data_IF_563628760659
#
_entry.id   IF_563628760659
#
_cell.length_a   1.000
_cell.length_b   1.000
_cell.length_c   1.000
_cell.angle_alpha   90.00
_cell.angle_beta   90.00
_cell.angle_gamma   90.00
#
_symmetry.space_group_name_H-M   'P 1'
#
loop_
_entity.id
_entity.type
_entity.pdbx_description
1 polymer ?
#
# COMPACT_ATOMS: atom_id res chain seq x y z
N UNK A 1 22.49 14.91 -7.61
CA UNK A 1 21.17 13.47 -7.35
C UNK A 1 20.69 14.02 -6.04
N UNK A 2 19.14 14.23 -6.37
CA UNK A 2 18.27 14.62 -5.18
C UNK A 2 17.83 13.05 -4.57
N UNK A 3 17.37 12.93 -3.41
CA UNK A 3 16.05 12.34 -2.99
C UNK A 3 15.09 12.63 -0.97
N UNK A 4 14.31 12.09 -1.22
CA UNK A 4 13.28 12.82 -0.54
C UNK A 4 12.54 11.37 0.04
N UNK A 5 12.09 11.55 1.78
CA UNK A 5 11.80 10.49 2.06
C UNK A 5 10.91 11.30 3.24
N UNK A 6 9.97 11.07 3.11
CA UNK A 6 9.22 11.32 4.78
C UNK A 6 8.54 10.12 6.02
N UNK A 7 9.31 10.29 7.23
CA UNK A 7 9.93 9.22 7.53
C UNK A 7 8.71 8.89 8.53
N UNK A 8 7.77 7.82 8.61
CA UNK A 8 6.41 7.49 8.53
C UNK A 8 6.66 7.65 10.49
N UNK A 9 5.29 8.96 10.81
CA UNK A 9 5.14 9.73 11.82
C UNK A 9 6.42 10.24 12.21
N UNK A 10 7.51 10.96 11.61
CA UNK A 10 8.53 11.66 11.80
C UNK A 10 8.43 13.07 10.62
N UNK A 11 9.44 13.16 10.37
CA UNK A 11 9.55 14.36 9.45
C UNK A 11 10.16 14.52 7.61
N UNK A 12 10.22 15.31 6.92
CA UNK A 12 10.62 14.90 5.41
C UNK A 12 11.84 15.17 5.59
N UNK A 13 13.02 14.38 5.11
CA UNK A 13 14.44 14.10 5.23
C UNK A 13 14.39 14.29 3.67
N UNK A 14 16.04 15.44 2.48
CA UNK A 14 16.35 15.84 2.04
C UNK A 14 17.38 15.33 1.42
N UNK A 15 17.63 14.73 0.57
CA UNK A 15 19.55 14.32 0.45
C UNK A 15 19.72 15.04 -0.88
N UNK A 16 21.05 15.64 -0.89
CA UNK A 16 21.34 15.82 -2.39
C UNK A 16 22.82 15.46 -2.39
N UNK A 17 23.52 14.47 -3.58
CA UNK A 17 24.52 14.21 -3.58
C UNK A 17 25.30 14.02 -4.82
N UNK A 18 26.13 13.35 -5.41
CA UNK A 18 26.77 13.41 -6.36
C UNK A 18 27.40 12.00 -6.49
N UNK A 19 28.10 11.45 -7.11
CA UNK A 19 28.47 10.23 -7.61
C UNK A 19 29.68 9.93 -8.00
N UNK A 20 31.07 9.77 -7.80
CA UNK A 20 32.22 10.07 -8.58
C UNK A 20 32.82 8.93 -7.65
N UNK A 21 33.65 8.28 -8.86
CA UNK A 21 34.06 7.17 -8.62
C UNK A 21 33.61 5.53 -7.92
N UNK A 22 31.85 6.02 -8.31
CA UNK A 22 31.62 5.22 -7.64
C UNK A 22 31.47 5.17 -6.12
N UNK A 23 31.72 6.30 -5.72
CA UNK A 23 31.57 6.88 -4.29
C UNK A 23 30.72 8.11 -4.42
N UNK A 24 30.04 8.29 -2.81
CA UNK A 24 29.10 9.56 -3.07
C UNK A 24 30.14 10.86 -2.18
N UNK A 25 29.42 11.82 -2.83
CA UNK A 25 30.69 13.02 -2.85
C UNK A 25 29.44 14.24 -2.68
N UNK A 26 29.64 15.26 -2.02
CA UNK A 26 29.02 16.12 -2.06
C UNK A 26 27.75 15.91 -1.07
N UNK A 27 27.81 15.23 -0.43
CA UNK A 27 26.02 15.04 0.26
C UNK A 27 26.26 15.94 1.36
N UNK A 28 24.80 16.31 1.34
CA UNK A 28 24.15 17.40 1.92
C UNK A 28 22.39 16.70 2.65
N UNK A 29 22.51 16.65 3.74
CA UNK A 29 21.06 16.29 4.57
C UNK A 29 20.09 17.49 4.87
N UNK A 30 18.95 17.63 4.43
CA UNK A 30 18.32 18.85 4.98
C UNK A 30 16.89 18.29 4.98
N UNK A 31 15.99 18.87 5.75
CA UNK A 31 14.43 18.68 5.73
C UNK A 31 13.93 19.60 7.18
N UNK A 32 12.42 19.53 7.58
CA UNK A 32 12.15 20.09 8.66
C UNK A 32 11.57 18.77 9.99
N UNK A 33 12.79 18.62 10.14
CA UNK A 33 13.36 17.83 11.57
C UNK A 33 14.21 18.56 12.52
N UNK A 34 14.11 18.55 13.76
CA UNK A 34 15.23 19.11 14.27
C UNK A 34 15.89 17.85 15.40
N UNK A 35 17.23 18.69 15.12
CA UNK A 35 18.62 17.83 15.55
C UNK A 35 19.10 18.56 16.81
N UNK A 36 19.66 18.10 17.92
CA UNK A 36 20.32 18.78 18.48
C UNK A 36 21.44 17.83 18.69
N UNK A 37 22.63 18.59 18.79
CA UNK A 37 23.09 20.00 18.64
C UNK A 37 23.49 19.96 17.22
N UNK A 38 22.63 21.38 16.73
CA UNK A 38 22.39 21.34 15.45
C UNK A 38 23.38 20.91 14.59
N UNK A 39 24.81 21.07 14.59
CA UNK A 39 25.71 20.74 13.97
C UNK A 39 26.04 18.87 13.91
N UNK A 40 25.44 18.90 14.58
CA UNK A 40 25.50 17.37 14.58
C UNK A 40 25.05 16.74 12.90
N UNK A 41 24.39 17.82 12.13
CA UNK A 41 24.26 16.75 10.72
C UNK A 41 25.37 17.14 9.98
N UNK A 42 26.44 17.98 10.48
CA UNK A 42 27.60 17.81 9.69
C UNK A 42 28.39 16.00 9.63
N UNK A 43 28.16 15.79 10.92
CA UNK A 43 28.48 14.63 11.13
C UNK A 43 28.24 13.68 10.25
N UNK A 44 26.77 13.58 10.41
CA UNK A 44 25.54 13.04 9.17
C UNK A 44 26.62 12.98 7.84
N UNK A 45 26.28 14.37 7.20
CA UNK A 45 27.10 14.47 5.73
C UNK A 45 28.25 13.71 5.82
N UNK A 46 29.05 14.15 6.68
CA UNK A 46 30.64 13.42 6.70
C UNK A 46 30.29 12.04 6.80
N UNK A 47 30.06 11.43 7.47
CA UNK A 47 29.63 9.78 7.74
C UNK A 47 28.96 9.04 6.29
N UNK A 48 28.42 9.91 5.39
CA UNK A 48 27.97 9.18 4.37
C UNK A 48 28.66 9.85 3.20
N UNK A 49 29.56 10.76 2.81
CA UNK A 49 30.75 11.18 2.50
C UNK A 49 31.44 10.11 2.09
N UNK A 50 32.46 9.69 0.66
CA UNK A 50 32.77 8.92 0.22
C UNK A 50 32.48 7.12 0.01
N UNK A 51 31.42 6.93 0.67
CA UNK A 51 30.54 5.86 1.05
C UNK A 51 30.31 5.32 -0.24
N UNK A 52 30.74 3.84 -0.78
CA UNK A 52 30.41 3.37 -2.05
C UNK A 52 29.04 4.13 -2.70
N UNK A 53 27.89 3.99 -4.14
CA UNK A 53 27.00 4.16 -4.00
C UNK A 53 25.98 3.20 -4.27
N UNK A 54 26.83 1.64 -4.11
CA UNK A 54 25.87 0.36 -4.22
C UNK A 54 25.80 -0.37 -3.20
N UNK A 55 25.97 0.82 -1.39
CA UNK A 55 25.81 0.63 -0.15
C UNK A 55 24.50 1.21 0.06
N UNK A 56 23.59 -0.35 1.02
CA UNK A 56 22.60 -0.75 1.56
C UNK A 56 22.29 0.71 2.36
N UNK A 57 20.86 0.56 2.43
CA UNK A 57 20.26 1.70 3.20
C UNK A 57 21.20 1.41 4.76
N UNK A 58 20.79 -0.26 5.21
CA UNK A 58 20.89 -0.73 6.62
C UNK A 58 22.76 -0.56 7.04
N UNK A 59 23.62 -0.71 6.11
CA UNK A 59 24.73 -0.25 6.56
C UNK A 59 25.27 1.60 6.01
N UNK A 60 24.23 1.86 5.60
CA UNK A 60 24.12 3.68 6.10
C UNK A 60 23.82 4.07 7.07
N UNK A 61 22.57 3.94 7.37
CA UNK A 61 21.91 3.92 8.71
C UNK A 61 23.09 3.57 9.75
N UNK A 62 23.79 2.36 9.60
CA UNK A 62 25.04 2.29 10.87
C UNK A 62 25.98 3.14 10.84
N UNK A 63 26.71 3.76 9.79
CA UNK A 63 27.51 4.91 8.90
C UNK A 63 27.42 6.19 10.30
N UNK A 64 25.86 6.29 9.72
CA UNK A 64 25.03 7.27 10.08
C UNK A 64 25.07 7.52 11.88
N UNK A 65 24.66 6.29 12.93
CA UNK A 65 24.61 6.07 13.50
C UNK A 65 25.41 5.75 14.15
N UNK A 66 26.60 5.40 13.99
CA UNK A 66 28.05 5.62 14.14
C UNK A 66 29.11 6.88 14.55
N UNK A 67 28.57 7.79 13.52
CA UNK A 67 28.84 9.48 13.47
C UNK A 67 28.69 9.84 14.50
N UNK A 68 26.99 9.65 14.68
CA UNK A 68 26.70 10.82 15.97
C UNK A 68 26.81 11.01 17.28
N UNK A 69 26.95 11.83 17.86
CA UNK A 69 27.57 12.16 19.13
C UNK A 69 26.13 11.58 19.74
N UNK A 70 26.59 10.89 21.21
CA UNK A 70 26.19 10.00 22.04
C UNK A 70 24.65 10.90 22.87
N UNK A 71 25.16 12.12 23.08
CA UNK A 71 24.12 12.83 23.26
C UNK A 71 22.97 13.73 21.93
N UNK A 72 23.10 13.32 20.67
CA UNK A 72 22.36 13.80 19.63
C UNK A 72 20.82 13.53 20.33
N UNK A 73 20.05 14.36 19.71
CA UNK A 73 18.44 14.11 20.12
C UNK A 73 17.90 14.70 18.46
N UNK A 74 17.41 13.56 17.88
CA UNK A 74 16.86 13.40 16.66
C UNK A 74 15.45 13.09 17.26
N UNK A 75 14.61 14.43 16.55
CA UNK A 75 12.97 14.53 16.55
C UNK A 75 12.75 14.62 15.63
N UNK A 76 12.10 13.34 14.80
CA UNK A 76 11.09 13.58 13.40
C UNK A 76 12.72 13.22 12.50
N UNK A 77 13.50 12.87 12.75
CA UNK A 77 14.91 12.40 12.11
C UNK A 77 15.24 11.41 12.39
N UNK A 78 15.63 10.15 11.69
CA UNK A 78 16.31 8.85 12.29
C UNK A 78 17.59 8.25 10.81
N UNK A 79 18.68 7.91 11.68
CA UNK A 79 19.49 7.37 10.81
C UNK A 79 19.16 6.76 9.40
N UNK A 80 17.93 5.59 9.39
CA UNK A 80 17.18 5.14 8.14
C UNK A 80 16.71 5.78 7.75
N UNK A 81 16.14 7.24 8.21
CA UNK A 81 15.28 7.78 7.19
C UNK A 81 16.14 8.42 6.31
N UNK A 82 17.25 9.15 6.43
CA UNK A 82 18.64 9.50 6.34
C UNK A 82 18.85 8.30 5.28
N UNK A 83 19.07 7.52 5.13
CA UNK A 83 19.61 6.26 4.64
C UNK A 83 18.97 6.02 3.67
N UNK A 84 17.08 6.07 3.72
CA UNK A 84 16.66 5.78 2.80
C UNK A 84 15.88 6.87 1.69
N UNK A 85 16.69 7.89 2.45
CA UNK A 85 16.82 8.98 1.47
C UNK A 85 17.85 9.14 0.70
N UNK A 86 18.91 8.77 0.63
CA UNK A 86 20.39 8.88 -0.11
C UNK A 86 19.60 6.70 -0.86
N UNK A 87 19.29 6.51 -0.86
CA UNK A 87 19.00 5.58 -1.59
C UNK A 87 18.23 6.06 -2.34
N UNK A 88 17.16 6.17 -2.23
CA UNK A 88 15.85 6.97 -3.37
C UNK A 88 16.94 7.94 -4.32
N UNK A 89 17.24 8.97 -3.62
CA UNK A 89 18.77 9.70 -4.81
C UNK A 89 19.37 8.63 -5.87
N UNK A 90 19.91 7.61 -5.33
CA UNK A 90 21.00 6.94 -6.19
C UNK A 90 20.42 6.29 -7.04
N UNK A 91 18.51 5.42 -6.73
CA UNK A 91 18.17 4.89 -7.48
C UNK A 91 17.05 5.71 -8.53
N UNK A 92 17.74 6.92 -8.26
CA UNK A 92 16.30 8.36 -9.41
C UNK A 92 15.29 7.66 -8.28
N UNK A 93 14.77 7.65 -8.04
CA UNK A 93 13.41 7.35 -7.28
C UNK A 93 12.40 8.71 -7.75
N UNK A 94 11.22 8.40 -8.39
CA UNK A 94 10.19 9.47 -8.48
C UNK A 94 9.11 9.69 -7.25
N UNK A 95 9.13 10.90 -7.33
CA UNK A 95 7.90 11.21 -6.00
C UNK A 95 6.24 10.98 -6.87
N UNK A 96 5.37 11.37 -5.70
CA UNK A 96 4.27 11.53 -6.23
C UNK A 96 3.61 12.90 -7.46
N UNK A 97 4.58 13.84 -7.00
CA UNK A 97 4.01 15.03 -7.46
C UNK A 97 4.33 15.18 -9.06
N UNK A 98 5.67 14.50 -9.55
CA UNK A 98 6.38 14.29 -10.69
C UNK A 98 5.09 13.37 -11.38
N UNK A 99 3.91 12.56 -11.26
CA UNK A 99 3.63 11.98 -12.28
C UNK A 99 2.07 12.68 -12.41
N UNK A 100 1.69 12.46 -13.62
CA UNK A 100 -0.03 12.82 -14.47
C UNK A 100 -1.15 11.62 -13.80
N UNK A 101 -1.08 12.15 -12.79
CA UNK A 101 -2.10 10.63 -12.26
C UNK A 101 -3.37 10.59 -13.25
N UNK A 102 -4.14 9.14 -12.92
CA UNK A 102 -5.05 8.77 -13.22
C UNK A 102 -6.24 8.44 -12.35
N UNK A 103 -7.66 8.97 -12.53
CA UNK A 103 -8.42 8.34 -11.71
C UNK A 103 -9.24 7.09 -12.68
N UNK A 104 -9.34 5.80 -12.30
CA UNK A 104 -10.69 5.00 -12.27
C UNK A 104 -11.62 5.02 -11.63
N UNK A 105 -13.32 5.28 -11.45
CA UNK A 105 -13.90 5.06 -10.79
C UNK A 105 -15.28 5.04 -11.73
N UNK A 106 -15.27 3.66 -11.88
CA UNK A 106 -16.55 2.94 -12.64
C UNK A 106 -17.64 2.27 -11.95
N UNK A 107 -18.63 1.74 -12.51
CA UNK A 107 -19.66 1.14 -12.36
C UNK A 107 -19.09 0.10 -11.25
N UNK A 108 -20.02 -0.79 -10.19
CA UNK A 108 -19.43 -2.12 -9.91
C UNK A 108 -19.08 -3.35 -10.91
N UNK A 109 -18.08 -4.14 -10.74
CA UNK A 109 -17.58 -5.19 -11.58
C UNK A 109 -17.72 -6.38 -10.96
N UNK A 110 -17.77 -7.67 -11.68
CA UNK A 110 -17.46 -9.40 -11.07
C UNK A 110 -16.48 -8.99 -10.61
N UNK A 111 -16.28 -10.39 -9.34
CA UNK A 111 -14.77 -10.25 -8.77
C UNK A 111 -14.03 -10.66 -8.93
N UNK A 112 -13.97 -11.23 -10.33
CA UNK A 112 -13.42 -12.50 -11.35
C UNK A 112 -12.46 -11.02 -12.24
N UNK A 113 -13.58 -10.14 -12.58
CA UNK A 113 -12.93 -9.09 -13.61
C UNK A 113 -12.38 -7.81 -12.33
N UNK A 114 -12.33 -7.64 -11.57
CA UNK A 114 -11.80 -6.80 -10.86
C UNK A 114 -9.96 -7.41 -10.62
N UNK A 115 -10.15 -8.32 -10.41
CA UNK A 115 -8.51 -9.54 -10.35
C UNK A 115 -7.91 -9.08 -11.61
N UNK A 116 -8.63 -9.41 -12.60
CA UNK A 116 -8.42 -9.08 -13.87
C UNK A 116 -7.76 -7.72 -14.32
N UNK A 117 -8.82 -6.60 -13.60
CA UNK A 117 -8.40 -5.28 -14.12
C UNK A 117 -6.95 -5.19 -13.28
N UNK A 118 -7.06 -5.42 -12.34
CA UNK A 118 -5.76 -5.05 -11.68
C UNK A 118 -4.19 -5.64 -12.10
N UNK A 119 -4.73 -6.61 -12.86
CA UNK A 119 -3.22 -7.25 -13.42
C UNK A 119 -2.87 -6.31 -14.42
N UNK A 120 -4.18 -6.39 -15.29
CA UNK A 120 -4.32 -5.36 -16.74
C UNK A 120 -3.70 -3.80 -16.58
N UNK A 121 -4.05 -3.06 -15.89
CA UNK A 121 -3.92 -1.94 -15.34
C UNK A 121 -2.45 -1.70 -15.10
N UNK A 122 -2.14 -2.53 -13.92
CA UNK A 122 -0.76 -2.48 -13.60
C UNK A 122 0.76 -2.81 -14.69
N UNK A 123 0.26 -3.80 -15.35
CA UNK A 123 0.92 -4.25 -16.65
C UNK A 123 0.97 -2.89 -18.01
N UNK A 124 -0.30 -2.34 -17.58
CA UNK A 124 -0.29 -1.09 -18.83
C UNK A 124 0.76 -0.12 -18.21
N UNK A 125 0.79 0.32 -16.94
CA UNK A 125 1.63 0.90 -16.35
C UNK A 125 3.64 0.79 -15.98
N UNK A 126 3.35 -0.60 -16.04
CA UNK A 126 4.58 -1.63 -15.85
C UNK A 126 5.72 -0.57 -17.29
N UNK A 127 4.30 -1.04 -18.79
CA UNK A 127 4.49 -1.11 -19.90
C UNK A 127 4.99 0.64 -20.08
N UNK A 128 4.97 1.41 -19.26
CA UNK A 128 4.49 3.12 -19.65
C UNK A 128 4.12 3.66 -20.99
N UNK A 129 2.51 2.39 -20.98
CA UNK A 129 1.81 2.87 -21.90
C UNK A 129 0.33 3.52 -21.09
N UNK A 130 0.45 3.37 -19.89
CA UNK A 130 -0.31 4.30 -18.74
C UNK A 130 -0.06 4.80 -17.94
N UNK A 131 -0.15 6.14 -17.80
CA UNK A 131 0.03 6.63 -16.83
C UNK A 131 -0.20 6.38 -15.27
N UNK A 132 0.61 6.41 -14.08
CA UNK A 132 0.20 5.47 -12.77
C UNK A 132 -1.46 6.14 -12.28
N UNK A 133 -1.57 4.89 -11.87
CA UNK A 133 -3.73 4.66 -11.40
C UNK A 133 -4.19 4.48 -10.09
N UNK A 134 -4.90 5.47 -9.83
CA UNK A 134 -5.65 5.36 -8.81
C UNK A 134 -6.75 4.75 -9.38
N UNK A 135 -7.20 3.46 -9.34
CA UNK A 135 -8.49 3.07 -9.30
C UNK A 135 -9.51 2.86 -7.51
N UNK A 136 -10.52 3.14 -7.44
CA UNK A 136 -11.54 3.31 -6.28
C UNK A 136 -12.54 2.71 -7.19
N UNK A 137 -13.11 1.02 -6.52
CA UNK A 137 -14.08 0.20 -7.29
C UNK A 137 -14.85 -0.42 -5.99
N UNK A 138 -16.28 -1.02 -6.76
CA UNK A 138 -16.89 -1.58 -5.86
C UNK A 138 -17.61 -2.92 -6.73
N UNK A 139 -17.64 -3.63 -5.50
CA UNK A 139 -17.92 -5.22 -5.93
C UNK A 139 -19.71 -5.35 -6.41
N UNK A 140 -19.81 -5.94 -7.76
CA UNK A 140 -21.21 -6.49 -7.59
C UNK A 140 -21.17 -7.84 -7.03
N UNK A 141 -20.79 -8.46 -6.29
CA UNK A 141 -21.24 -9.66 -5.68
C UNK A 141 -20.75 -9.77 -4.56
N UNK A 142 -20.80 -10.79 -3.39
CA UNK A 142 -20.32 -11.03 -2.37
C UNK A 142 -18.96 -12.00 -2.44
N UNK A 143 -17.90 -10.97 -1.97
CA UNK A 143 -16.54 -12.45 -2.22
C UNK A 143 -15.62 -12.58 -1.02
N UNK A 144 -14.94 -13.76 -1.36
CA UNK A 144 -14.14 -14.06 -0.57
C UNK A 144 -12.57 -13.63 -1.38
N UNK A 145 -11.94 -13.06 -1.29
CA UNK A 145 -10.55 -12.97 -2.10
C UNK A 145 -9.11 -13.53 -1.15
N UNK A 146 -8.80 -14.86 -1.60
CA UNK A 146 -7.61 -15.13 -1.15
C UNK A 146 -6.32 -14.67 -1.79
N UNK A 147 -5.32 -14.81 -1.05
CA UNK A 147 -3.83 -14.32 -1.46
C UNK A 147 -3.35 -15.42 -2.32
N UNK A 148 -2.28 -14.85 -2.88
CA UNK A 148 -1.98 -15.74 -4.35
C UNK A 148 -0.90 -17.52 -3.50
N UNK A 149 -0.72 -17.48 -2.32
CA UNK A 149 -0.26 -18.90 -1.38
C UNK A 149 -1.45 -18.72 -0.51
N UNK A 150 -2.48 -18.72 -0.37
CA UNK A 150 -2.85 -19.17 0.45
C UNK A 150 -3.67 -20.50 -0.03
N UNK A 151 -3.95 -21.68 1.12
CA UNK A 151 -4.54 -23.13 0.30
C UNK A 151 -6.14 -22.21 0.50
N UNK A 152 -7.02 -22.81 -0.26
CA UNK A 152 -7.99 -22.53 -0.77
C UNK A 152 -8.96 -23.39 0.34
N UNK A 153 -8.56 -24.53 0.81
CA UNK A 153 -9.40 -25.07 1.76
C UNK A 153 -9.33 -25.09 3.12
N UNK A 154 -7.79 -24.50 3.54
CA UNK A 154 -7.64 -23.47 4.69
C UNK A 154 -8.81 -22.77 4.93
N UNK A 155 -8.63 -21.33 3.96
CA UNK A 155 -9.77 -20.42 4.25
C UNK A 155 -10.79 -20.11 4.29
N UNK A 156 -11.29 -21.06 3.30
CA UNK A 156 -12.35 -20.98 2.85
C UNK A 156 -13.57 -21.95 3.14
N UNK A 157 -14.98 -21.74 4.19
CA UNK A 157 -15.43 -22.99 4.02
C UNK A 157 -16.59 -23.09 2.66
N UNK A 158 -16.37 -23.74 2.07
CA UNK A 158 -17.18 -23.98 0.14
C UNK A 158 -18.67 -23.85 0.57
N UNK A 159 -19.43 -24.76 1.82
CA UNK A 159 -20.79 -24.92 1.95
C UNK A 159 -21.27 -23.87 2.32
N UNK A 160 -20.67 -22.95 3.29
CA UNK A 160 -20.89 -21.55 3.62
C UNK A 160 -21.16 -20.69 2.60
N UNK A 161 -19.79 -20.70 2.06
CA UNK A 161 -19.58 -20.06 0.63
C UNK A 161 -20.83 -19.87 -0.68
N UNK A 162 -21.58 -21.27 -0.77
CA UNK A 162 -22.44 -21.28 -1.44
C UNK A 162 -23.70 -20.96 -0.81
N UNK A 163 -24.15 -21.28 0.22
CA UNK A 163 -24.96 -21.16 1.02
C UNK A 163 -25.42 -19.31 1.41
N UNK A 164 -24.48 -18.69 1.11
CA UNK A 164 -24.31 -17.19 1.35
C UNK A 164 -24.29 -16.55 0.03
N UNK A 165 -23.83 -17.48 -0.70
CA UNK A 165 -23.89 -16.97 -2.32
C UNK A 165 -22.33 -16.06 -2.63
N UNK A 166 -21.21 -16.52 -1.56
CA UNK A 166 -20.21 -15.71 -1.86
C UNK A 166 -18.99 -16.55 -2.69
N UNK A 167 -18.89 -15.38 -3.91
CA UNK A 167 -17.44 -16.04 -5.14
C UNK A 167 -16.63 -15.76 -3.69
N UNK A 168 -15.49 -17.28 -4.72
CA UNK A 168 -14.30 -17.16 -3.81
C UNK A 168 -12.94 -16.83 -5.59
N UNK A 169 -12.09 -15.86 -5.19
CA UNK A 169 -11.36 -15.26 -6.07
C UNK A 169 -9.93 -15.61 -5.34
N UNK A 170 -9.12 -15.78 -6.18
CA UNK A 170 -7.49 -15.65 -6.55
C UNK A 170 -7.04 -14.75 -6.47
N UNK A 171 -6.27 -13.51 -5.86
CA UNK A 171 -5.72 -12.51 -6.16
C UNK A 171 -3.90 -12.84 -6.36
N UNK A 172 -3.68 -12.23 -7.28
CA UNK A 172 -2.14 -11.95 -8.20
C UNK A 172 -1.05 -11.95 -6.67
N UNK A 173 -1.65 -11.10 -6.03
CA UNK A 173 -1.02 -10.25 -4.81
C UNK A 173 -0.91 -11.20 -3.57
N UNK A 174 -0.10 -11.30 -2.65
CA UNK A 174 0.16 -12.46 -1.05
C UNK A 174 -0.94 -11.49 0.10
N UNK A 175 -0.93 -12.19 0.87
CA UNK A 175 -2.01 -11.55 2.28
C UNK A 175 -2.69 -12.55 2.62
N UNK A 176 -3.21 -12.05 3.56
CA UNK A 176 -4.78 -13.14 4.27
C UNK A 176 -5.69 -13.27 3.51
N UNK A 177 -6.79 -13.86 3.62
CA UNK A 177 -7.87 -13.64 3.18
C UNK A 177 -8.84 -12.80 3.37
N UNK A 178 -9.75 -12.19 2.32
CA UNK A 178 -10.57 -11.52 3.29
C UNK A 178 -12.09 -11.52 2.73
N UNK A 179 -13.02 -11.23 3.01
CA UNK A 179 -14.43 -11.23 2.75
C UNK A 179 -15.23 -10.00 3.02
N UNK A 180 -15.88 -9.79 1.62
CA UNK A 180 -16.32 -8.18 0.98
C UNK A 180 -17.69 -8.68 0.90
N UNK A 181 -18.61 -7.77 1.32
CA UNK A 181 -20.20 -7.63 0.39
C UNK A 181 -19.94 -6.44 -0.68
N UNK A 182 -20.93 -6.00 -1.38
CA UNK A 182 -21.84 -4.71 -2.02
C UNK A 182 -21.96 -3.83 -0.98
N UNK A 183 -20.99 -2.82 -1.03
CA UNK A 183 -21.23 -1.83 -0.05
C UNK A 183 -21.19 -1.58 1.47
N UNK A 184 -20.39 -2.76 2.05
CA UNK A 184 -19.94 -2.96 3.17
C UNK A 184 -18.26 -2.36 3.18
N UNK A 185 -17.89 -2.11 1.67
CA UNK A 185 -16.32 -2.05 1.79
C UNK A 185 -15.98 -0.88 0.84
N UNK A 186 -14.82 0.26 1.21
CA UNK A 186 -14.08 0.97 -0.06
C UNK A 186 -12.87 0.29 -0.12
N UNK A 187 -13.11 0.07 -1.83
CA UNK A 187 -11.75 -1.21 -2.46
C UNK A 187 -11.04 0.28 -3.37
N UNK A 188 -9.80 0.14 -3.19
CA UNK A 188 -9.07 1.00 -4.27
C UNK A 188 -7.55 0.18 -4.41
N UNK A 189 -6.99 0.99 -5.41
CA UNK A 189 -5.50 0.07 -6.29
C UNK A 189 -5.04 1.19 -6.53
N UNK A 190 -4.04 1.53 -6.37
CA UNK A 190 -2.80 2.36 -6.76
C UNK A 190 -2.13 0.67 -7.87
N UNK A 191 -1.61 1.42 -9.40
CA UNK A 191 -0.73 0.62 -9.91
C UNK A 191 0.05 1.95 -10.48
N UNK A 192 1.33 1.47 -10.06
CA UNK A 192 2.84 2.43 -9.68
C UNK A 192 3.64 2.22 -11.08
N UNK A 193 4.67 3.08 -11.53
CA UNK A 193 6.07 2.59 -11.89
C UNK A 193 6.67 2.29 -10.97
N UNK A 194 7.45 1.10 -10.70
CA UNK A 194 8.32 0.96 -9.67
C UNK A 194 9.58 2.17 -9.36
N UNK A 195 9.97 2.82 -10.11
CA UNK A 195 10.79 4.37 -10.17
C UNK A 195 10.04 4.87 -8.53
N UNK A 196 8.48 5.02 -8.79
CA UNK A 196 7.75 5.42 -7.13
C UNK A 196 8.72 5.15 -5.70
N UNK A 197 8.56 3.60 -5.86
CA UNK A 197 8.83 3.03 -4.69
C UNK A 197 10.34 2.68 -4.65
N UNK A 198 11.01 3.43 -6.11
CA UNK A 198 12.67 2.96 -5.69
C UNK A 198 13.58 2.89 -4.57
N UNK A 199 14.23 2.57 -3.81
CA UNK A 199 15.07 2.57 -2.55
C UNK A 199 14.14 2.72 -1.72
N UNK A 200 12.83 2.23 -1.52
CA UNK A 200 12.28 1.92 -0.68
C UNK A 200 12.24 0.34 0.04
N UNK A 201 12.09 -0.43 1.36
CA UNK A 201 12.00 -1.68 1.57
C UNK A 201 10.50 -1.64 1.42
N UNK A 202 10.37 -3.27 1.00
CA UNK A 202 9.23 -3.44 1.05
C UNK A 202 8.25 -3.26 1.85
N UNK A 203 8.60 -3.21 3.51
CA UNK A 203 7.34 -2.48 4.32
C UNK A 203 7.42 -1.09 4.17
N UNK A 204 8.18 -0.22 3.87
CA UNK A 204 8.28 1.32 3.64
C UNK A 204 7.18 1.16 2.47
N UNK A 205 7.31 0.57 1.55
CA UNK A 205 6.58 0.70 0.14
C UNK A 205 5.43 1.03 0.58
N UNK A 206 4.72 0.43 1.49
CA UNK A 206 3.59 0.00 2.11
C UNK A 206 2.98 1.25 2.29
N UNK A 207 3.83 1.48 3.83
CA UNK A 207 3.95 3.03 4.39
C UNK A 207 3.31 4.01 4.01
N UNK A 208 4.48 4.07 2.21
CA UNK A 208 4.65 5.30 1.57
C UNK A 208 3.38 5.39 0.83
N UNK A 209 2.93 3.95 0.28
CA UNK A 209 1.41 4.53 -0.90
C UNK A 209 0.25 4.84 -0.18
N UNK A 210 0.27 3.80 1.25
CA UNK A 210 -1.03 4.15 2.29
C UNK A 210 -0.83 5.56 2.94
N UNK A 211 0.47 6.29 2.93
CA UNK A 211 0.51 7.62 3.40
C UNK A 211 -0.95 8.72 2.53
N UNK A 212 -1.23 8.92 1.73
CA UNK A 212 -1.98 9.11 0.73
C UNK A 212 -3.18 9.71 1.62
N UNK A 213 -3.92 7.84 2.34
CA UNK A 213 -5.19 7.60 2.76
C UNK A 213 -4.38 7.89 4.08
N UNK A 214 -4.00 7.91 4.89
CA UNK A 214 -3.91 8.43 6.38
C UNK A 214 -3.63 10.04 6.41
N UNK A 215 -3.90 10.66 5.05
CA UNK A 215 -4.36 12.02 5.10
C UNK A 215 -5.13 12.51 4.75
N UNK A 216 -6.25 11.53 3.88
CA UNK A 216 -7.52 11.65 4.03
C UNK A 216 -8.34 11.35 4.81
N UNK A 217 -8.00 10.59 5.47
CA UNK A 217 -9.02 10.16 7.25
C UNK A 217 -8.35 11.03 7.73
N UNK A 218 -7.73 11.64 8.13
CA UNK A 218 -7.01 13.18 8.94
C UNK A 218 -7.81 14.43 8.56
N UNK A 219 -8.03 14.44 7.40
CA UNK A 219 -8.64 15.71 6.69
C UNK A 219 -10.25 15.34 7.15
N UNK A 220 -10.66 13.98 7.23
CA UNK A 220 -11.83 13.90 7.99
C UNK A 220 -12.26 13.46 9.24
N UNK A 221 -11.06 14.31 9.92
CA UNK A 221 -10.90 13.77 11.68
C UNK A 221 -11.07 12.61 12.04
N UNK A 222 -10.46 11.45 11.53
CA UNK A 222 -9.94 10.31 12.15
C UNK A 222 -8.40 10.20 12.27
N UNK A 223 -8.05 9.95 13.04
CA UNK A 223 -7.05 9.40 13.44
C UNK A 223 -6.56 8.23 13.37
N UNK A 224 -5.64 7.84 11.94
CA UNK A 224 -5.27 6.36 11.80
C UNK A 224 -3.64 6.93 11.45
N UNK A 225 -3.50 5.63 11.51
CA UNK A 225 -2.11 5.37 11.14
C UNK A 225 -1.78 3.77 10.85
N UNK A 226 -0.52 3.64 10.27
CA UNK A 226 -0.12 2.83 9.04
C UNK A 226 0.72 1.95 10.33
N UNK A 227 0.34 0.53 10.63
CA UNK A 227 0.86 -0.83 11.31
C UNK A 227 1.60 -1.42 10.44
N UNK A 228 2.41 -2.19 10.87
CA UNK A 228 3.11 -2.92 9.90
C UNK A 228 2.91 -4.29 10.16
N UNK A 229 2.81 -5.25 8.91
CA UNK A 229 3.11 -5.13 7.54
C UNK A 229 2.35 -4.06 6.58
N UNK A 230 1.17 -3.85 6.85
CA UNK A 230 0.16 -3.45 5.63
C UNK A 230 -1.20 -3.05 5.98
N UNK A 231 -1.58 -3.00 7.73
CA UNK A 231 -2.46 -2.74 8.16
C UNK A 231 -2.63 -1.09 8.41
N UNK A 232 -3.97 -0.85 8.45
CA UNK A 232 -4.09 1.25 8.54
C UNK A 232 -5.13 0.53 10.27
N UNK A 233 -4.95 0.95 10.63
CA UNK A 233 -5.33 1.34 12.41
C UNK A 233 -6.02 2.34 12.74
N UNK A 234 -6.93 2.41 13.90
CA UNK A 234 -7.34 3.58 14.72
C UNK A 234 -7.55 2.99 16.25
N UNK A 235 -7.66 4.30 17.11
CA UNK A 235 -8.18 3.43 18.09
C UNK A 235 -8.96 2.46 18.54
N UNK A 236 -9.63 2.69 17.63
CA UNK A 236 -11.08 1.43 17.46
C UNK A 236 -10.44 0.08 17.00
N UNK A 237 -9.36 -0.33 16.58
CA UNK A 237 -9.20 -1.31 15.42
C UNK A 237 -9.02 -0.84 14.00
N UNK A 238 -8.26 -2.08 13.56
CA UNK A 238 -8.13 -1.99 12.19
C UNK A 238 -9.39 -1.85 11.52
N UNK A 239 -9.02 -0.85 10.52
CA UNK A 239 -9.61 -0.45 9.50
C UNK A 239 -9.44 -0.91 8.01
N UNK A 240 -8.59 -1.34 7.86
CA UNK A 240 -7.71 -1.62 6.20
C UNK A 240 -6.74 -2.84 6.40
N UNK A 241 -6.66 -3.52 4.92
CA UNK A 241 -5.81 -3.99 4.60
C UNK A 241 -5.15 -3.96 3.50
N UNK A 242 -3.90 -3.85 3.56
CA UNK A 242 -3.19 -3.40 1.65
C UNK A 242 -2.51 -4.80 1.37
N UNK A 243 -2.66 -5.37 0.26
CA UNK A 243 -1.58 -6.25 0.01
C UNK A 243 -0.43 -5.57 -1.65
N UNK A 244 0.63 -6.27 -1.94
CA UNK A 244 1.28 -5.64 -2.92
C UNK A 244 1.75 -6.97 -3.91
N UNK A 245 1.83 -6.42 -5.51
CA UNK A 245 2.66 -7.13 -6.13
C UNK A 245 3.29 -6.34 -7.06
N UNK A 246 5.04 -6.70 -6.87
CA UNK A 246 5.43 -6.39 -8.35
C UNK A 246 5.31 -7.14 -9.12
N UNK A 247 5.62 -6.69 -10.54
CA UNK A 247 5.34 -7.43 -11.77
C UNK A 247 6.56 -7.50 -12.19
N UNK A 248 7.32 -8.67 -12.72
CA UNK A 248 8.58 -8.59 -13.60
C UNK A 248 8.75 -7.42 -14.25
N UNK A 249 7.96 -6.98 -15.08
CA UNK A 249 7.84 -5.84 -15.98
C UNK A 249 8.40 -4.55 -15.58
N UNK A 250 8.69 -4.62 -14.41
CA UNK A 250 8.86 -3.00 -13.18
C UNK A 250 7.41 -1.99 -13.06
N UNK A 251 6.33 -2.86 -13.05
CA UNK A 251 5.04 -2.40 -11.99
C UNK A 251 4.92 -2.89 -10.71
N UNK A 252 4.28 -1.83 -9.55
CA UNK A 252 3.43 -2.55 -8.38
C UNK A 252 2.50 -2.05 -8.74
N UNK A 253 1.72 -3.20 -8.16
CA UNK A 253 0.20 -3.03 -7.92
C UNK A 253 0.47 -2.58 -5.94
N UNK A 254 -0.63 -1.77 -5.53
CA UNK A 254 -0.79 -1.92 -3.83
C UNK A 254 -2.41 -2.25 -4.23
N UNK A 255 -2.71 -2.58 -3.44
CA UNK A 255 -4.42 -2.51 -3.55
C UNK A 255 -5.17 -2.78 -1.91
N UNK A 256 -5.71 -2.32 -1.52
CA UNK A 256 -6.42 -1.94 -0.15
C UNK A 256 -7.86 -2.09 -0.05
N UNK A 257 -8.66 -3.04 0.85
CA UNK A 257 -9.88 -3.01 1.11
C UNK A 257 -10.25 -2.53 2.46
N UNK A 258 -10.51 -1.52 2.03
CA UNK A 258 -11.05 -0.50 3.79
C UNK A 258 -12.72 -0.96 4.63
N UNK A 259 -12.35 -1.52 5.84
CA UNK A 259 -13.94 -1.98 6.16
C UNK A 259 -14.70 -0.44 6.38
N UNK A 260 -16.58 -0.30 5.62
CA UNK A 260 -17.30 0.48 6.21
C UNK A 260 -18.21 0.05 6.86
N UNK A 261 -18.55 -1.17 5.89
CA UNK A 261 -19.44 -1.85 7.48
C UNK A 261 -18.88 -3.68 7.28
N UNK A 262 -19.80 -4.47 8.28
CA UNK A 262 -19.47 -6.06 8.21
C UNK A 262 -20.16 -6.54 8.64
N UNK A 263 -20.73 -7.53 8.07
CA UNK A 263 -21.30 -8.74 8.62
C UNK A 263 -20.30 -9.52 9.02
N UNK A 264 -20.09 -10.04 10.24
CA UNK A 264 -19.65 -10.34 11.06
C UNK A 264 -19.57 -11.92 11.04
N UNK A 265 -20.56 -12.13 11.37
CA UNK A 265 -21.47 -13.54 11.62
C UNK A 265 -20.99 -14.30 10.18
N UNK A 266 -21.60 -13.68 8.81
CA UNK A 266 -21.15 -14.28 7.90
C UNK A 266 -19.98 -14.78 7.53
N UNK A 267 -19.17 -13.42 7.63
CA UNK A 267 -17.92 -13.64 7.44
C UNK A 267 -17.11 -14.32 8.08
N UNK A 268 -17.28 -14.91 9.54
CA UNK A 268 -17.02 -15.88 10.66
C UNK A 268 -17.67 -17.78 9.80
N UNK A 269 -18.19 -17.48 9.17
CA UNK A 269 -19.29 -18.77 9.20
C UNK A 269 -18.29 -19.11 7.59
N UNK A 270 -18.28 -18.25 6.47
CA UNK A 270 -17.75 -18.31 5.69
C UNK A 270 -15.74 -18.38 5.67
N UNK A 271 -15.20 -17.44 6.60
CA UNK A 271 -13.73 -18.02 6.47
C UNK A 271 -13.76 -18.64 7.36
N UNK A 272 -12.44 -19.98 7.27
CA UNK A 272 -11.93 -20.63 7.81
C UNK A 272 -10.58 -19.85 8.79
N UNK A 273 -11.51 -19.04 9.91
CA UNK A 273 -10.25 -17.83 10.56
C UNK A 273 -9.14 -19.06 11.36
N UNK A 274 -8.23 -19.29 10.79
CA UNK A 274 -7.09 -20.13 11.65
C UNK A 274 -7.24 -21.10 12.83
N UNK A 275 -7.93 -22.05 13.10
CA UNK A 275 -8.32 -23.20 14.22
C UNK A 275 -7.00 -23.27 14.87
N UNK A 276 -6.10 -22.84 14.63
CA UNK A 276 -5.27 -22.50 15.63
C UNK A 276 -4.84 -21.19 16.46
N UNK A 277 -6.14 -20.42 16.80
CA UNK A 277 -6.06 -19.28 17.61
C UNK A 277 -7.45 -19.63 17.99
N UNK A 278 -7.87 -20.46 17.95
CA UNK A 278 -9.09 -21.10 18.83
C UNK A 278 -9.28 -21.20 20.38
N UNK A 279 -9.03 -19.88 20.84
CA UNK A 279 -9.32 -20.25 22.41
C UNK A 279 -10.76 -18.76 22.23
N UNK A 280 -11.85 -19.74 22.79
CA UNK A 280 -12.99 -18.64 22.99
C UNK A 280 -12.98 -16.64 22.69
N UNK A 281 -12.01 -16.12 23.45
CA UNK A 281 -11.55 -14.73 23.17
C UNK A 281 -10.80 -14.56 21.94
N UNK A 282 -10.57 -15.42 20.59
CA UNK A 282 -10.03 -15.38 19.81
C UNK A 282 -11.32 -14.73 18.58
N UNK A 283 -12.89 -14.81 18.98
CA UNK A 283 -14.24 -15.25 18.14
C UNK A 283 -14.45 -13.62 18.55
N UNK A 284 -14.57 -13.31 19.85
CA UNK A 284 -14.33 -11.88 20.30
C UNK A 284 -13.62 -10.73 19.33
N UNK A 285 -12.19 -11.45 20.02
CA UNK A 285 -11.54 -10.44 19.17
C UNK A 285 -11.38 -10.09 17.36
N UNK A 286 -11.86 -10.99 17.36
CA UNK A 286 -11.59 -11.01 15.25
C UNK A 286 -13.51 -9.76 15.36
N UNK A 287 -14.44 -9.78 15.73
CA UNK A 287 -15.43 -9.39 15.89
C UNK A 287 -15.02 -7.83 16.24
N UNK A 288 -14.17 -7.75 17.09
CA UNK A 288 -13.68 -6.44 18.00
C UNK A 288 -12.61 -5.75 16.80
N UNK A 289 -11.88 -6.55 16.44
CA UNK A 289 -10.71 -5.82 15.46
C UNK A 289 -10.96 -5.01 14.68
N UNK A 290 -12.44 -5.17 14.41
CA UNK A 290 -12.71 -4.31 12.73
C UNK A 290 -13.83 -3.17 13.73
N UNK A 291 -13.61 -2.08 13.11
CA UNK A 291 -14.13 -0.84 13.58
C UNK A 291 -14.66 0.13 12.44
N UNK A 292 -16.02 -0.36 11.48
CA UNK A 292 -15.79 0.22 10.08
C UNK A 292 -16.19 1.91 10.39
N UNK A 293 -15.66 2.44 9.29
CA UNK A 293 -15.58 3.62 8.74
C UNK A 293 -17.16 4.17 9.21
N UNK A 294 -17.83 3.40 8.60
CA UNK A 294 -19.42 4.29 8.73
C UNK A 294 -19.39 5.02 10.04
N UNK A 295 -19.00 4.33 11.53
CA UNK A 295 -19.66 4.54 12.71
C UNK A 295 -18.24 5.72 13.44
N UNK A 296 -16.88 5.66 12.54
CA UNK A 296 -15.95 6.41 12.67
C UNK A 296 -16.25 8.21 12.29
N UNK A 297 -16.58 8.38 11.19
CA UNK A 297 -16.92 9.29 10.06
C UNK A 297 -18.15 9.89 10.65
N UNK A 298 -19.41 9.03 10.51
CA UNK A 298 -21.18 9.15 10.59
C UNK A 298 -21.13 9.93 8.67
N UNK A 299 -20.46 9.45 8.14
CA UNK A 299 -20.55 9.95 6.96
C UNK A 299 -20.90 8.91 6.38
N UNK A 300 -22.27 8.64 5.35
CA UNK A 300 -22.09 8.08 3.85
C UNK A 300 -21.06 7.83 3.35
N UNK A 301 -20.92 6.61 3.15
CA UNK A 301 -19.96 5.73 2.05
C UNK A 301 -19.26 6.60 0.99
N UNK A 302 -20.40 6.60 0.03
CA UNK A 302 -19.81 7.67 -1.13
C UNK A 302 -19.28 9.25 -0.85
N UNK A 303 -19.69 9.30 0.46
CA UNK A 303 -19.09 11.00 0.63
C UNK A 303 -18.05 10.67 1.21
N UNK A 304 -17.55 9.63 1.85
CA UNK A 304 -15.45 8.78 2.21
C UNK A 304 -15.54 8.61 1.11
N UNK A 305 -15.77 7.90 -0.04
CA UNK A 305 -14.96 7.62 -1.43
C UNK A 305 -14.76 9.34 -2.22
N UNK A 306 -15.34 9.77 -1.98
CA UNK A 306 -15.32 11.65 -2.76
C UNK A 306 -14.51 11.79 -2.33
N UNK A 307 -14.18 12.16 -0.73
CA UNK A 307 -13.31 12.94 -0.10
C UNK A 307 -12.64 12.51 0.15
N UNK A 308 -12.03 11.27 -0.57
CA UNK A 308 -10.74 10.28 -0.18
C UNK A 308 -10.12 10.76 -1.57
N UNK A 309 -10.77 11.29 -3.00
CA UNK A 309 -10.83 11.30 -3.94
C UNK A 309 -10.00 12.65 -4.15
N UNK A 310 -10.91 13.20 -3.42
CA UNK A 310 -10.78 14.98 -3.61
C UNK A 310 -9.13 15.42 -2.51
N UNK A 311 -8.99 14.54 -1.85
CA UNK A 311 -7.59 14.64 -1.09
C UNK A 311 -6.46 13.77 -1.77
N UNK A 312 -6.60 13.43 -2.47
CA UNK A 312 -5.56 12.68 -3.31
C UNK A 312 -5.12 13.60 -4.43
N UNK A 313 -6.43 14.05 -5.02
CA UNK A 313 -6.69 15.04 -5.99
C UNK A 313 -5.81 16.24 -5.37
N UNK A 314 -5.99 16.93 -4.38
CA UNK A 314 -5.96 18.46 -3.45
C UNK A 314 -4.30 18.04 -3.70
N UNK A 315 -3.45 16.92 -3.20
CA UNK A 315 -2.17 16.39 -3.25
C UNK A 315 -1.33 16.55 -4.23
N UNK A 316 -1.98 15.76 -5.10
CA UNK A 316 -0.93 14.95 -6.30
C UNK A 316 -1.43 15.42 -7.67
N UNK A 317 -2.61 16.36 -7.80
CA UNK A 317 -3.32 16.43 -9.17
C UNK A 317 -3.69 14.57 -9.44
N UNK A 318 -4.81 14.80 -10.43
CA UNK A 318 -5.66 13.48 -10.39
C UNK A 318 -6.59 13.32 -11.70
N UNK A 319 -6.07 13.24 -12.63
CA UNK A 319 -7.31 13.41 -14.25
C UNK A 319 -8.11 12.51 -14.16
N UNK A 320 -9.79 13.03 -14.21
CA UNK A 320 -10.73 11.73 -14.62
C UNK A 320 -10.18 10.78 -15.97
N UNK A 321 -10.16 9.84 -16.04
CA UNK A 321 -9.97 8.68 -17.01
C UNK A 321 -11.32 7.77 -16.74
N UNK A 322 -10.60 6.33 -17.47
CA UNK A 322 -11.22 5.02 -17.49
C UNK A 322 -10.68 3.61 -18.16
N UNK A 323 -11.23 2.55 -17.93
CA UNK A 323 -10.71 2.19 -18.55
C UNK A 323 -10.74 1.71 -20.18
N UNK A 324 -9.89 1.15 -20.59
CA UNK A 324 -9.92 1.52 -21.94
C UNK A 324 -10.97 0.50 -22.58
N UNK A 325 -11.60 0.28 -24.01
CA UNK A 325 -12.04 -0.69 -24.64
C UNK A 325 -10.50 -1.85 -24.66
N UNK A 326 -9.83 -1.61 -24.63
CA UNK A 326 -8.89 -2.76 -25.69
C UNK A 326 -8.23 -3.60 -23.87
N UNK A 327 -8.64 -2.62 -22.98
CA UNK A 327 -7.59 -3.16 -21.23
C UNK A 327 -8.99 -3.75 -20.81
N UNK A 328 -10.14 -3.23 -21.02
CA UNK A 328 -11.45 -4.02 -20.60
C UNK A 328 -11.80 -5.54 -21.50
N UNK A 329 -11.30 -5.31 -22.59
CA UNK A 329 -11.14 -6.57 -23.43
C UNK A 329 -10.28 -7.71 -22.88
N UNK A 330 -9.20 -7.21 -22.82
CA UNK A 330 -7.70 -8.23 -22.33
C UNK A 330 -8.27 -8.52 -20.88
N UNK A 331 -8.61 -7.77 -19.67
CA UNK A 331 -9.34 -8.24 -18.92
C UNK A 331 -10.56 -8.94 -18.13
N UNK A 332 -11.57 -8.87 -19.50
CA UNK A 332 -12.55 -10.05 -19.69
C UNK A 332 -11.75 -11.21 -20.26
N UNK A 333 -11.37 -11.40 -21.29
CA UNK A 333 -10.24 -12.67 -21.46
C UNK A 333 -9.63 -13.17 -20.63
N UNK A 334 -8.66 -12.28 -19.33
CA UNK A 334 -7.68 -12.38 -18.52
C UNK A 334 -8.32 -13.13 -17.37
N UNK A 335 -10.07 -12.91 -16.86
CA UNK A 335 -10.57 -13.19 -16.31
C UNK A 335 -11.40 -14.43 -16.49
N UNK A 336 -11.99 -14.90 -17.74
CA UNK A 336 -12.36 -15.92 -17.90
C UNK A 336 -11.24 -17.16 -18.32
N UNK A 337 -9.65 -17.05 -18.68
CA UNK A 337 -8.84 -17.92 -18.64
C UNK A 337 -8.03 -17.87 -17.65
N UNK A 338 -8.05 -17.28 -16.73
CA UNK A 338 -7.66 -17.26 -15.33
C UNK A 338 -8.55 -17.17 -13.56
N UNK A 339 -8.82 -16.00 -13.62
CA UNK A 339 -9.16 -16.01 -12.11
C UNK A 339 -10.85 -16.19 -12.26
N UNK A 340 -11.48 -16.66 -13.37
CA UNK A 340 -12.76 -17.63 -13.39
C UNK A 340 -12.29 -19.33 -12.94
N UNK A 341 -10.87 -19.62 -13.32
CA UNK A 341 -11.20 -20.72 -13.49
C UNK A 341 -10.84 -21.46 -12.36
N UNK A 342 -11.14 -22.77 -11.80
CA UNK A 342 -11.02 -23.74 -10.68
C UNK A 342 -9.49 -24.29 -10.43
N UNK A 343 -8.91 -24.02 -11.66
CA UNK A 343 -7.22 -24.54 -11.75
C UNK A 343 -6.32 -23.20 -11.26
N UNK A 344 -6.99 -22.09 -11.41
CA UNK A 344 -6.28 -20.84 -10.53
C UNK A 344 -6.93 -20.31 -9.18
N UNK A 345 -7.96 -20.97 -8.95
CA UNK A 345 -8.66 -20.55 -7.48
C UNK A 345 -8.00 -21.88 -6.81
N UNK A 346 -8.24 -22.41 -6.89
CA UNK A 346 -7.25 -24.40 -6.09
C UNK A 346 -6.02 -23.93 -6.22
N UNK A 347 -5.53 -23.16 -6.93
CA UNK A 347 -3.72 -22.99 -7.02
C UNK A 347 -2.62 -23.11 -5.51
N UNK A 348 -2.01 -24.12 -5.39
CA UNK A 348 -1.31 -23.84 -4.31
C UNK A 348 -0.02 -24.23 -4.56
N UNK A 349 0.92 -23.28 -4.22
CA UNK A 349 2.09 -23.07 -5.35
C UNK A 349 3.33 -23.68 -5.03
#
# INVERSE_FOLDING_TARGET
MHGEYKIPGGKLVVVDLDVEGGALRNVRVAGDFFLEPDEAILDIDAALEGAPAHTDAAALAARITAALPPAAVLLGLSPEGVAVAVRRALTRATEWSAHSWQLIHDRPQSPALHMALDEVITAEVAAGRRPPTLRVWEWAAPAVIIGSFQSLRNEVDPEAAERHGVTVVRRISGGGAMFVEPRSTITYSLSVPESLVSGLSYADSYAYLDDWVLGALADMGIKAWYQPLNDITTESGKIAGAAQKRLAGGGVLHHVTMAYDIDADKMTDVLRIGREKLSGKGIESAKKRVDPLARQTGLPREEVIERMIGSFRSRYGLADGGVTEEEMARAQELAAAKFSTPEWTARVP
#
